data_IF_101717145752
#
_entry.id   IF_101717145752
#
_cell.length_a   1.000
_cell.length_b   1.000
_cell.length_c   1.000
_cell.angle_alpha   90.00
_cell.angle_beta   90.00
_cell.angle_gamma   90.00
#
_symmetry.space_group_name_H-M   'P 1'
#
loop_
_entity.id
_entity.type
_entity.pdbx_description
1 polymer ?
#
# COMPACT_ATOMS: atom_id res chain seq x y z
N UNK A 1 -25.52 -28.99 22.82
CA UNK A 1 -24.30 -27.81 23.12
C UNK A 1 -24.66 -26.42 22.99
N UNK A 2 -24.40 -25.69 23.76
CA UNK A 2 -24.41 -23.99 23.17
C UNK A 2 -23.55 -23.68 22.07
N UNK A 3 -23.69 -23.14 21.29
CA UNK A 3 -23.24 -22.60 19.67
C UNK A 3 -21.82 -21.31 20.25
N UNK A 4 -20.94 -21.25 20.31
CA UNK A 4 -20.05 -19.97 20.89
C UNK A 4 -20.58 -18.88 20.20
N UNK A 5 -20.50 -17.72 20.46
CA UNK A 5 -20.39 -16.72 20.05
C UNK A 5 -19.90 -16.45 18.06
N UNK A 6 -18.83 -16.64 18.23
CA UNK A 6 -18.08 -16.61 16.99
C UNK A 6 -18.55 -17.88 15.90
N UNK A 7 -19.25 -18.68 16.44
CA UNK A 7 -19.83 -19.76 15.41
C UNK A 7 -21.12 -19.43 15.00
N UNK A 8 -21.85 -18.46 16.17
CA UNK A 8 -23.45 -17.69 15.71
C UNK A 8 -22.91 -16.81 14.56
N UNK A 9 -21.65 -15.59 14.88
CA UNK A 9 -21.56 -14.89 13.78
C UNK A 9 -21.06 -15.46 12.29
N UNK A 10 -20.43 -15.99 12.45
CA UNK A 10 -19.75 -16.97 11.14
C UNK A 10 -21.05 -17.79 10.55
N UNK A 11 -22.12 -18.40 11.18
CA UNK A 11 -23.09 -18.52 10.42
C UNK A 11 -24.02 -17.31 9.73
N UNK A 12 -24.31 -16.88 10.63
CA UNK A 12 -25.00 -14.97 10.07
C UNK A 12 -24.16 -14.78 8.54
N UNK A 13 -22.86 -15.04 8.32
CA UNK A 13 -22.14 -14.22 7.09
C UNK A 13 -22.15 -14.74 6.19
N UNK A 14 -22.49 -16.50 6.68
CA UNK A 14 -22.69 -17.58 5.17
C UNK A 14 -24.33 -17.48 5.02
N UNK A 15 -25.25 -17.15 5.96
CA UNK A 15 -26.63 -17.06 5.21
C UNK A 15 -26.97 -15.59 4.83
N UNK A 16 -26.24 -14.52 5.06
CA UNK A 16 -26.56 -13.28 4.51
C UNK A 16 -24.93 -12.89 4.06
N UNK A 17 -24.37 -13.30 3.13
CA UNK A 17 -23.07 -12.86 2.22
C UNK A 17 -23.21 -11.12 2.56
N UNK A 18 -22.49 -10.21 2.30
CA UNK A 18 -22.81 -8.96 2.51
C UNK A 18 -22.89 -8.02 3.51
N UNK A 19 -23.23 -9.06 4.91
CA UNK A 19 -23.92 -8.64 5.98
C UNK A 19 -23.08 -7.45 6.77
N UNK A 20 -22.80 -6.21 7.35
CA UNK A 20 -22.00 -5.49 7.68
C UNK A 20 -21.98 -5.60 9.50
N UNK A 21 -21.23 -4.96 9.78
CA UNK A 21 -20.82 -4.90 11.52
C UNK A 21 -22.26 -4.34 12.16
N UNK A 22 -22.88 -3.63 11.57
CA UNK A 22 -24.30 -3.27 12.19
C UNK A 22 -24.70 -4.18 12.50
N UNK A 23 -24.97 -5.05 10.90
CA UNK A 23 -26.54 -5.86 10.68
C UNK A 23 -25.51 -7.28 11.75
N UNK A 24 -24.70 -7.75 11.51
CA UNK A 24 -24.27 -8.75 12.66
C UNK A 24 -24.65 -8.40 14.13
N UNK A 25 -24.55 -7.40 14.41
CA UNK A 25 -24.82 -7.21 15.80
C UNK A 25 -26.13 -6.83 16.05
N UNK A 26 -26.79 -6.53 15.01
CA UNK A 26 -28.72 -6.23 15.53
C UNK A 26 -28.90 -7.89 15.15
N UNK A 27 -28.73 -8.74 14.62
CA UNK A 27 -29.13 -9.99 14.39
C UNK A 27 -28.92 -11.13 15.44
N UNK A 28 -27.20 -10.42 16.30
CA UNK A 28 -27.20 -11.20 17.52
C UNK A 28 -27.66 -10.67 18.97
N UNK A 29 -28.25 -9.54 18.69
CA UNK A 29 -28.13 -8.62 19.73
C UNK A 29 -27.43 -8.24 20.51
N UNK A 30 -25.79 -8.07 20.02
CA UNK A 30 -24.81 -7.74 20.84
C UNK A 30 -23.95 -6.70 20.44
N UNK A 31 -23.17 -5.98 21.92
CA UNK A 31 -22.40 -4.66 21.29
C UNK A 31 -21.46 -4.67 19.95
N UNK A 32 -21.98 -3.19 19.29
CA UNK A 32 -21.03 -3.12 18.08
C UNK A 32 -19.62 -3.27 18.01
N UNK A 33 -18.87 -3.01 18.96
CA UNK A 33 -17.75 -3.51 19.07
C UNK A 33 -17.17 -5.16 19.42
N UNK A 34 -18.08 -5.50 20.03
CA UNK A 34 -18.14 -7.17 20.41
C UNK A 34 -18.38 -7.68 18.88
N UNK A 35 -19.41 -7.63 18.15
CA UNK A 35 -19.25 -7.86 16.66
C UNK A 35 -18.12 -7.38 15.80
N UNK A 36 -17.57 -6.53 15.65
CA UNK A 36 -16.43 -6.13 15.22
C UNK A 36 -14.87 -6.51 15.87
N UNK A 37 -14.96 -6.81 16.85
CA UNK A 37 -13.70 -7.68 17.55
C UNK A 37 -14.07 -9.36 16.71
N UNK A 38 -14.59 -9.93 16.77
CA UNK A 38 -15.08 -10.89 16.69
C UNK A 38 -15.10 -11.55 15.07
N UNK A 39 -15.73 -10.60 14.00
CA UNK A 39 -15.62 -10.60 12.83
C UNK A 39 -14.31 -9.85 12.07
N UNK A 40 -13.26 -9.45 12.74
CA UNK A 40 -11.81 -9.03 12.57
C UNK A 40 -10.78 -10.30 12.91
N UNK A 41 -11.53 -11.48 14.35
CA UNK A 41 -11.06 -12.60 14.17
C UNK A 41 -11.16 -13.52 13.36
N UNK A 42 -12.07 -13.38 12.91
CA UNK A 42 -12.99 -14.51 11.83
C UNK A 42 -11.96 -14.01 10.51
N UNK A 43 -11.61 -12.54 10.32
CA UNK A 43 -11.12 -12.17 8.49
C UNK A 43 -10.00 -12.48 9.02
N UNK A 44 -8.97 -12.12 9.59
CA UNK A 44 -7.31 -12.47 10.10
C UNK A 44 -7.02 -14.33 10.05
N UNK A 45 -7.87 -14.87 11.23
CA UNK A 45 -7.79 -16.06 11.13
C UNK A 45 -8.29 -16.55 9.17
N UNK A 46 -8.81 -16.11 8.28
CA UNK A 46 -9.19 -16.29 6.99
C UNK A 46 -10.05 -16.89 6.76
N UNK A 47 -11.23 -17.16 7.48
CA UNK A 47 -12.67 -17.57 7.55
C UNK A 47 -13.71 -16.86 6.51
N UNK A 48 -13.25 -15.35 7.21
CA UNK A 48 -14.29 -14.66 6.33
C UNK A 48 -13.74 -13.63 5.63
N UNK A 49 -14.09 -12.43 4.35
CA UNK A 49 -13.25 -11.49 3.86
C UNK A 49 -14.16 -10.28 3.61
N UNK A 50 -13.44 -9.26 4.03
CA UNK A 50 -14.37 -8.05 3.77
C UNK A 50 -14.18 -7.31 2.54
N UNK A 51 -15.64 -7.30 1.91
CA UNK A 51 -16.06 -6.95 0.45
C UNK A 51 -16.64 -5.75 0.17
N UNK A 52 -16.48 -4.75 -0.23
CA UNK A 52 -17.19 -3.54 -0.36
C UNK A 52 -17.74 -3.39 0.73
N UNK A 53 -18.73 -3.57 1.13
CA UNK A 53 -19.64 -2.16 2.34
C UNK A 53 -19.52 -3.77 3.28
N UNK A 54 -19.72 -5.43 3.16
CA UNK A 54 -19.98 -6.17 4.46
C UNK A 54 -18.63 -7.22 4.04
N UNK A 55 -19.30 -8.11 4.60
CA UNK A 55 -18.11 -9.55 4.79
C UNK A 55 -19.06 -10.93 3.91
N UNK A 56 -17.95 -11.49 3.47
CA UNK A 56 -18.20 -12.60 2.55
C UNK A 56 -17.71 -13.77 3.20
N UNK A 57 -17.89 -15.30 2.81
CA UNK A 57 -16.81 -16.30 3.69
C UNK A 57 -15.90 -16.53 2.34
N UNK A 58 -15.06 -17.08 2.77
CA UNK A 58 -14.07 -17.65 2.14
C UNK A 58 -14.09 -19.24 1.90
N UNK A 59 -13.45 -20.00 1.28
CA UNK A 59 -13.34 -21.62 0.43
C UNK A 59 -12.80 -22.19 2.40
N UNK A 60 -12.28 -21.94 3.12
CA UNK A 60 -11.89 -22.34 4.43
C UNK A 60 -13.46 -21.71 5.64
N UNK A 61 -13.90 -21.17 5.57
CA UNK A 61 -15.21 -20.25 5.90
C UNK A 61 -16.56 -21.67 5.14
N UNK A 62 -16.36 -21.69 4.55
CA UNK A 62 -17.33 -22.68 4.06
C UNK A 62 -17.33 -23.88 4.40
N UNK A 63 -15.94 -24.56 4.22
CA UNK A 63 -15.38 -25.77 5.10
C UNK A 63 -15.74 -26.13 6.18
N UNK A 64 -15.21 -25.09 7.19
CA UNK A 64 -15.80 -25.04 8.68
C UNK A 64 -16.99 -25.02 8.63
N UNK A 65 -18.32 -24.26 8.36
CA UNK A 65 -19.41 -24.17 8.60
C UNK A 65 -19.94 -26.06 7.73
N UNK A 66 -19.64 -26.36 6.52
CA UNK A 66 -20.07 -27.65 6.30
C UNK A 66 -19.66 -28.54 6.84
N UNK A 67 -18.17 -28.66 7.87
CA UNK A 67 -17.94 -29.84 8.01
C UNK A 67 -17.82 -29.98 10.13
N UNK A 68 -18.03 -28.84 10.04
CA UNK A 68 -17.54 -28.66 11.60
C UNK A 68 -19.53 -28.32 12.43
N UNK A 69 -19.75 -27.22 12.25
CA UNK A 69 -21.19 -26.53 12.08
C UNK A 69 -21.95 -27.76 11.76
N UNK A 70 -22.60 -27.82 10.82
CA UNK A 70 -23.64 -28.65 10.17
C UNK A 70 -23.32 -29.97 10.50
N UNK A 71 -22.22 -30.78 10.68
CA UNK A 71 -22.40 -32.27 11.00
C UNK A 71 -22.67 -32.04 13.03
N UNK A 72 -22.85 -31.10 13.56
CA UNK A 72 -23.04 -31.14 15.08
C UNK A 72 -24.68 -31.01 15.11
N UNK A 73 -25.22 -30.57 13.85
CA UNK A 73 -27.04 -30.68 13.54
C UNK A 73 -27.53 -32.00 13.27
N UNK A 74 -26.59 -32.58 12.77
CA UNK A 74 -27.30 -34.12 12.24
C UNK A 74 -26.94 -35.39 13.26
N UNK A 75 -27.23 -34.95 14.18
CA UNK A 75 -26.45 -36.99 15.40
C UNK A 75 -26.85 -38.02 14.11
N UNK A 76 -25.71 -38.53 13.88
CA UNK A 76 -25.90 -39.92 13.81
C UNK A 76 -25.98 -40.20 12.49
N UNK A 77 -25.31 -40.22 11.48
CA UNK A 77 -25.10 -41.78 10.05
C UNK A 77 -23.36 -41.41 9.51
N UNK A 78 -23.10 -42.55 9.91
CA UNK A 78 -21.56 -42.58 9.35
C UNK A 78 -21.27 -42.80 8.15
N UNK A 79 -20.19 -41.85 7.70
CA UNK A 79 -19.47 -42.14 6.33
C UNK A 79 -18.29 -41.82 6.95
N UNK A 80 -17.13 -42.82 7.48
CA UNK A 80 -15.69 -42.11 7.95
C UNK A 80 -14.64 -42.29 6.57
N UNK A 81 -14.52 -40.84 5.95
CA UNK A 81 -13.64 -40.93 5.49
C UNK A 81 -12.13 -40.04 6.04
N UNK A 82 -11.57 -40.82 6.65
CA UNK A 82 -10.27 -40.34 6.92
C UNK A 82 -9.43 -39.35 6.76
N UNK A 83 -9.36 -38.93 8.00
CA UNK A 83 -7.24 -38.50 8.03
C UNK A 83 -6.71 -40.21 8.21
N UNK A 84 -5.52 -40.32 7.91
CA UNK A 84 -5.15 -41.73 7.74
C UNK A 84 -5.09 -42.37 8.75
N UNK A 85 -5.28 -43.50 8.55
CA UNK A 85 -6.02 -45.31 8.83
C UNK A 85 -5.30 -45.66 10.50
N UNK A 86 -6.31 -46.32 11.39
CA UNK A 86 -6.28 -47.54 11.99
C UNK A 86 -7.29 -47.97 12.88
N UNK A 87 -8.12 -49.16 12.14
CA UNK A 87 -8.88 -50.05 12.41
C UNK A 87 -9.95 -49.71 13.91
N UNK A 88 -10.68 -50.15 14.22
CA UNK A 88 -11.53 -51.95 13.71
C UNK A 88 -13.19 -51.93 13.51
N UNK A 89 -13.83 -53.07 12.95
CA UNK A 89 -14.70 -53.87 12.75
C UNK A 89 -16.10 -53.66 13.04
N UNK A 90 -16.87 -54.45 12.06
CA UNK A 90 -18.17 -54.90 11.52
C UNK A 90 -19.69 -55.24 12.08
N UNK A 91 -20.10 -54.80 11.04
CA UNK A 91 -21.29 -55.38 10.90
C UNK A 91 -21.98 -55.52 8.98
N UNK A 92 -21.75 -56.95 8.23
CA UNK A 92 -23.06 -57.67 7.91
C UNK A 92 -24.45 -57.43 6.99
N UNK A 93 -25.09 -57.95 6.67
CA UNK A 93 -24.12 -58.89 5.26
C UNK A 93 -25.53 -58.42 4.36
N UNK A 94 -25.15 -59.06 3.17
CA UNK A 94 -26.12 -59.28 1.69
C UNK A 94 -26.14 -58.38 0.96
N UNK A 95 -25.45 -58.29 0.13
CA UNK A 95 -25.77 -58.76 -1.43
C UNK A 95 -24.55 -58.33 -2.19
N UNK A 96 -24.06 -59.43 -2.77
CA UNK A 96 -22.63 -59.50 -3.44
C UNK A 96 -23.32 -59.77 -4.61
N UNK A 97 -23.00 -58.93 -5.76
CA UNK A 97 -22.94 -59.26 -7.19
C UNK A 97 -22.12 -58.01 -8.23
N UNK A 98 -22.85 -57.29 -7.83
CA UNK A 98 -22.97 -55.90 -8.93
C UNK A 98 -21.47 -55.18 -8.51
N UNK A 99 -20.30 -55.37 -8.11
CA UNK A 99 -19.53 -54.34 -7.59
C UNK A 99 -18.00 -54.34 -8.49
N UNK A 100 -18.25 -54.96 -10.11
CA UNK A 100 -17.13 -54.38 -10.86
C UNK A 100 -17.61 -53.55 -11.63
N UNK A 101 -18.72 -53.73 -12.49
CA UNK A 101 -18.96 -51.88 -13.26
C UNK A 101 -18.84 -51.19 -12.57
N UNK A 102 -19.71 -51.03 -11.50
CA UNK A 102 -19.91 -49.48 -10.68
C UNK A 102 -18.42 -49.18 -10.37
N UNK A 103 -17.24 -49.91 -10.17
CA UNK A 103 -15.45 -49.31 -9.95
C UNK A 103 -15.49 -49.07 -11.08
N UNK A 104 -15.41 -49.47 -12.00
CA UNK A 104 -14.86 -48.66 -13.55
C UNK A 104 -15.41 -47.28 -13.94
N UNK A 105 -16.81 -47.25 -13.67
CA UNK A 105 -17.41 -46.34 -14.39
C UNK A 105 -17.33 -45.21 -12.88
N UNK A 106 -16.81 -45.48 -11.71
CA UNK A 106 -16.68 -44.44 -11.00
C UNK A 106 -15.12 -43.67 -11.19
N UNK A 107 -14.04 -44.41 -12.14
CA UNK A 107 -12.91 -44.08 -12.07
C UNK A 107 -12.89 -43.09 -13.25
N UNK A 108 -13.58 -43.32 -14.67
CA UNK A 108 -13.55 -42.74 -15.38
C UNK A 108 -14.33 -41.51 -14.71
N UNK A 109 -15.78 -41.29 -14.45
CA UNK A 109 -16.34 -39.80 -13.86
C UNK A 109 -15.38 -39.09 -13.53
N UNK A 110 -14.34 -39.71 -12.41
CA UNK A 110 -13.21 -39.13 -11.62
C UNK A 110 -12.39 -38.41 -12.58
N UNK A 111 -11.91 -39.27 -13.74
CA UNK A 111 -11.18 -38.61 -14.46
C UNK A 111 -11.74 -37.72 -15.63
N UNK A 112 -12.30 -37.79 -15.97
CA UNK A 112 -13.07 -36.33 -16.46
C UNK A 112 -13.37 -35.06 -15.56
N UNK A 113 -13.73 -35.64 -14.18
CA UNK A 113 -13.81 -33.95 -13.54
C UNK A 113 -12.51 -33.50 -13.43
N UNK A 114 -11.48 -34.45 -13.52
CA UNK A 114 -10.00 -33.90 -13.15
C UNK A 114 -9.25 -33.40 -14.28
N UNK A 115 -9.63 -34.11 -15.98
CA UNK A 115 -9.72 -33.18 -16.78
C UNK A 115 -10.32 -31.85 -17.03
N UNK A 116 -11.68 -31.49 -16.33
CA UNK A 116 -12.36 -30.77 -16.87
C UNK A 116 -12.10 -29.68 -15.56
N UNK A 117 -11.52 -29.83 -14.65
CA UNK A 117 -10.83 -28.88 -13.59
C UNK A 117 -9.34 -28.15 -13.74
N UNK A 118 -8.68 -29.01 -14.85
CA UNK A 118 -7.37 -29.07 -14.45
C UNK A 118 -7.69 -27.85 -16.78
N UNK A 119 -8.25 -28.06 -17.37
CA UNK A 119 -8.79 -27.30 -18.70
C UNK A 119 -9.09 -25.51 -17.79
N UNK A 120 -10.29 -25.60 -16.73
CA UNK A 120 -10.38 -24.31 -16.94
C UNK A 120 -9.36 -23.68 -15.51
N UNK A 121 -8.53 -24.05 -14.94
CA UNK A 121 -7.54 -23.66 -14.26
C UNK A 121 -6.30 -23.13 -15.56
N UNK A 122 -6.25 -23.86 -16.49
CA UNK A 122 -5.67 -23.47 -17.55
C UNK A 122 -5.84 -22.25 -18.26
N UNK A 123 -7.34 -22.00 -18.84
CA UNK A 123 -7.79 -21.20 -19.38
C UNK A 123 -7.63 -19.86 -18.12
N UNK A 124 -7.90 -19.80 -17.02
CA UNK A 124 -7.49 -18.78 -15.73
C UNK A 124 -6.31 -18.42 -15.86
N UNK A 125 -5.48 -19.00 -15.80
CA UNK A 125 -3.69 -18.83 -15.74
C UNK A 125 -3.89 -18.37 -17.24
N UNK A 126 -4.22 -18.53 -18.59
CA UNK A 126 -3.84 -18.25 -19.64
C UNK A 126 -4.54 -16.96 -19.78
N UNK A 127 -5.77 -16.29 -19.46
CA UNK A 127 -6.10 -15.10 -19.00
C UNK A 127 -5.52 -13.59 -18.04
N UNK A 128 -5.02 -14.83 -17.68
CA UNK A 128 -4.34 -13.21 -16.36
C UNK A 128 -2.46 -13.06 -17.12
N UNK A 129 -2.00 -14.07 -18.00
CA UNK A 129 -0.92 -14.03 -18.57
C UNK A 129 -1.26 -12.80 -19.91
N UNK A 130 -1.90 -13.12 -20.54
CA UNK A 130 -2.30 -12.47 -20.90
C UNK A 130 -2.89 -10.95 -20.87
N UNK A 131 -3.32 -10.83 -19.73
CA UNK A 131 -3.69 -9.67 -19.35
C UNK A 131 -2.14 -8.81 -18.68
N UNK A 132 -1.43 -9.79 -18.21
CA UNK A 132 -0.10 -9.15 -17.62
C UNK A 132 1.03 -8.85 -19.16
N UNK A 133 0.97 -9.82 -20.00
CA UNK A 133 1.26 -9.11 -21.24
C UNK A 133 1.06 -7.55 -21.66
N UNK A 134 -0.16 -7.41 -21.72
CA UNK A 134 -0.88 -6.46 -22.18
C UNK A 134 -0.63 -5.13 -21.28
N UNK A 135 -0.36 -5.34 -19.71
CA UNK A 135 -0.23 -4.40 -19.14
C UNK A 135 1.23 -3.89 -18.88
N UNK A 136 2.44 -5.03 -19.29
CA UNK A 136 3.65 -5.18 -19.52
C UNK A 136 3.93 -4.09 -20.81
N UNK A 137 3.24 -4.34 -22.17
CA UNK A 137 3.42 -3.80 -23.23
C UNK A 137 2.75 -2.14 -23.13
N UNK A 138 1.84 -1.93 -22.10
CA UNK A 138 1.63 -0.19 -21.86
C UNK A 138 2.36 0.40 -21.53
N UNK A 139 3.47 -0.30 -20.20
CA UNK A 139 4.53 -0.13 -19.65
C UNK A 139 5.82 0.41 -20.07
N UNK A 140 5.81 -0.23 -21.38
CA UNK A 140 6.77 -0.43 -21.83
C UNK A 140 7.25 0.76 -22.99
N UNK A 141 5.72 1.44 -23.66
CA UNK A 141 5.19 2.17 -24.19
C UNK A 141 5.32 3.25 -23.70
N UNK A 142 5.13 3.18 -22.14
CA UNK A 142 5.32 4.42 -21.00
C UNK A 142 6.48 5.14 -21.15
N UNK A 143 7.49 4.20 -20.89
CA UNK A 143 8.65 4.15 -20.87
C UNK A 143 9.51 4.33 -22.15
N UNK A 144 9.41 4.15 -23.16
CA UNK A 144 9.66 4.37 -24.36
C UNK A 144 8.81 6.55 -24.44
N UNK A 145 8.14 6.94 -24.25
CA UNK A 145 7.34 8.21 -24.44
C UNK A 145 8.18 8.93 -23.58
N UNK A 146 8.15 8.29 -21.96
CA UNK A 146 9.13 9.08 -20.67
C UNK A 146 10.73 9.07 -21.08
N UNK A 147 11.43 8.44 -21.97
CA UNK A 147 12.99 8.35 -22.76
C UNK A 147 13.12 9.35 -23.60
N UNK A 148 12.08 9.40 -24.70
CA UNK A 148 11.93 9.97 -25.98
C UNK A 148 12.10 11.47 -25.69
N UNK A 149 10.93 12.29 -24.69
CA UNK A 149 10.83 13.48 -23.82
C UNK A 149 12.02 14.00 -22.96
N UNK A 150 12.42 12.98 -22.17
CA UNK A 150 13.71 12.98 -21.82
C UNK A 150 15.24 13.83 -22.36
N UNK A 151 15.08 12.50 -23.71
CA UNK A 151 15.96 13.15 -24.90
C UNK A 151 15.60 14.10 -25.11
N UNK A 152 14.48 14.78 -25.53
CA UNK A 152 13.90 15.78 -26.48
C UNK A 152 14.48 17.34 -25.11
N UNK A 153 13.99 17.21 -24.16
CA UNK A 153 14.74 18.22 -22.75
C UNK A 153 15.71 18.21 -22.88
N UNK A 154 16.84 17.31 -22.90
CA UNK A 154 18.06 16.99 -22.89
C UNK A 154 18.98 17.76 -24.09
N UNK A 155 18.08 17.60 -25.00
CA UNK A 155 18.52 18.16 -26.16
C UNK A 155 18.30 20.05 -26.32
N UNK A 156 16.68 20.03 -25.58
CA UNK A 156 16.59 21.87 -25.81
C UNK A 156 17.31 22.40 -24.60
N UNK A 157 17.74 21.35 -23.68
CA UNK A 157 19.00 21.95 -22.35
C UNK A 157 20.13 22.40 -22.95
N UNK A 158 20.98 21.54 -23.86
CA UNK A 158 22.18 21.43 -24.98
C UNK A 158 21.77 23.04 -26.05
N UNK A 159 20.89 23.06 -26.40
CA UNK A 159 20.87 23.89 -27.40
C UNK A 159 20.57 25.44 -26.61
N UNK A 160 19.49 25.56 -25.25
CA UNK A 160 19.60 26.92 -24.33
C UNK A 160 20.80 27.21 -24.01
N UNK A 161 22.02 26.19 -23.74
CA UNK A 161 23.50 26.73 -23.33
C UNK A 161 24.18 27.04 -24.50
N UNK A 162 23.91 26.87 -25.90
CA UNK A 162 24.76 26.85 -26.76
C UNK A 162 23.94 28.24 -26.82
N UNK A 163 23.03 28.68 -27.22
CA UNK A 163 22.29 30.33 -27.48
C UNK A 163 22.66 31.07 -26.34
N UNK A 164 22.77 30.31 -24.96
CA UNK A 164 23.11 31.52 -23.96
C UNK A 164 24.99 31.89 -24.20
N UNK A 165 25.79 30.98 -24.46
CA UNK A 165 27.02 30.93 -25.09
C UNK A 165 27.14 31.81 -26.43
N UNK A 166 26.39 31.89 -27.22
CA UNK A 166 26.29 32.83 -28.45
C UNK A 166 25.97 34.62 -27.83
N UNK A 167 24.45 34.30 -27.23
CA UNK A 167 23.96 35.82 -26.97
C UNK A 167 25.45 36.22 -25.79
N UNK A 168 26.42 35.56 -25.09
CA UNK A 168 27.36 36.15 -23.87
C UNK A 168 28.31 36.93 -24.95
N UNK A 169 28.64 36.41 -26.21
CA UNK A 169 29.59 37.06 -27.60
C UNK A 169 29.18 38.26 -28.13
N UNK A 170 27.43 38.60 -28.12
CA UNK A 170 27.51 39.60 -28.72
C UNK A 170 26.97 40.59 -27.89
N UNK A 171 26.55 40.83 -27.22
CA UNK A 171 26.63 41.78 -26.52
C UNK A 171 27.72 42.70 -25.74
N UNK A 172 28.41 43.71 -26.61
CA UNK A 172 29.51 44.22 -26.16
C UNK A 172 28.68 45.60 -27.32
N UNK A 173 28.94 47.04 -26.91
CA UNK A 173 29.41 47.80 -27.00
C UNK A 173 29.73 49.23 -26.02
N UNK A 174 30.86 49.83 -26.07
CA UNK A 174 31.19 51.24 -24.99
C UNK A 174 30.14 51.44 -24.36
N UNK A 175 31.33 51.87 -23.29
CA UNK A 175 31.56 53.15 -22.82
C UNK A 175 32.56 52.69 -21.45
N UNK A 176 33.70 53.47 -21.82
CA UNK A 176 34.95 53.70 -20.35
C UNK A 176 34.78 54.97 -19.53
N UNK A 177 35.01 54.94 -18.74
CA UNK A 177 36.72 54.73 -18.26
C UNK A 177 36.40 54.25 -16.57
N UNK A 178 38.14 54.17 -16.63
CA UNK A 178 38.55 53.85 -14.95
C UNK A 178 38.36 52.36 -14.39
N UNK A 179 39.69 51.95 -14.54
CA UNK A 179 39.96 50.63 -13.44
C UNK A 179 39.85 50.05 -12.13
N UNK A 180 39.14 49.62 -11.71
CA UNK A 180 39.04 48.54 -11.13
C UNK A 180 39.57 46.92 -11.41
N UNK A 181 40.72 46.11 -11.24
CA UNK A 181 40.84 44.48 -12.01
C UNK A 181 40.23 43.84 -10.47
N UNK A 182 38.60 43.50 -11.36
CA UNK A 182 37.95 42.94 -10.34
C UNK A 182 37.32 41.35 -10.99
N UNK A 183 38.17 40.52 -10.84
CA UNK A 183 37.60 39.21 -11.11
C UNK A 183 36.82 38.93 -10.63
N UNK A 184 35.03 39.12 -11.28
CA UNK A 184 34.32 38.79 -9.99
C UNK A 184 34.08 36.89 -10.75
N UNK A 185 35.13 36.19 -9.92
CA UNK A 185 34.44 35.38 -9.26
C UNK A 185 33.28 34.76 -9.00
N UNK A 186 32.34 33.58 -9.02
CA UNK A 186 31.21 33.28 -8.47
C UNK A 186 31.26 33.92 -7.23
N UNK A 187 29.83 34.79 -6.69
CA UNK A 187 30.05 34.80 -5.50
C UNK A 187 30.21 34.20 -4.41
N UNK A 188 31.75 33.72 -3.64
CA UNK A 188 32.08 33.39 -2.60
C UNK A 188 31.82 33.74 -1.24
N UNK A 189 30.23 34.05 -1.09
CA UNK A 189 29.84 34.39 0.86
C UNK A 189 28.96 33.04 0.55
N UNK A 190 28.21 31.95 -0.16
CA UNK A 190 27.04 30.86 0.06
C UNK A 190 28.24 29.95 1.24
N UNK A 191 28.88 29.58 1.92
CA UNK A 191 29.55 28.94 2.25
C UNK A 191 29.47 28.13 3.57
N UNK A 192 27.92 28.79 4.25
CA UNK A 192 27.53 28.69 5.20
C UNK A 192 25.77 28.41 5.02
N UNK A 193 25.09 28.20 3.84
CA UNK A 193 23.69 28.04 3.84
C UNK A 193 23.36 27.07 2.74
N UNK A 194 22.15 26.72 3.00
CA UNK A 194 21.62 25.25 2.66
C UNK A 194 21.30 26.37 1.52
N UNK A 195 21.35 25.27 0.12
CA UNK A 195 20.93 25.86 -1.21
C UNK A 195 19.64 26.10 -1.31
N UNK A 196 18.69 25.68 -0.68
CA UNK A 196 17.31 25.43 -1.08
C UNK A 196 16.56 26.09 1.01
N UNK A 197 15.92 26.11 0.98
CA UNK A 197 15.29 26.21 2.67
C UNK A 197 14.80 24.61 3.02
N UNK A 198 14.24 24.16 2.38
CA UNK A 198 13.30 22.68 2.36
C UNK A 198 14.40 22.17 1.69
N UNK A 199 14.80 20.55 1.61
CA UNK A 199 15.81 19.75 0.58
C UNK A 199 15.57 18.37 0.77
N UNK A 200 15.30 17.43 0.33
CA UNK A 200 15.77 16.20 0.80
C UNK A 200 17.15 15.97 1.14
N UNK A 201 17.42 14.84 2.20
CA UNK A 201 18.31 14.77 2.85
C UNK A 201 19.62 14.14 1.61
N UNK A 202 18.94 13.32 0.19
CA UNK A 202 19.54 12.61 -0.25
C UNK A 202 20.01 13.33 -1.28
N UNK A 203 19.36 14.63 -1.32
CA UNK A 203 19.53 15.86 -2.67
C UNK A 203 20.63 16.62 -1.95
N UNK A 204 20.66 16.80 -0.41
CA UNK A 204 21.51 17.68 0.21
C UNK A 204 23.19 16.82 0.58
N UNK A 205 23.29 15.65 0.22
CA UNK A 205 23.75 14.72 0.73
C UNK A 205 24.57 14.82 -0.71
N UNK A 206 23.86 14.66 -2.25
CA UNK A 206 24.87 15.04 -3.66
C UNK A 206 25.22 16.38 -3.74
N UNK A 207 24.56 17.14 -3.11
CA UNK A 207 25.04 18.82 -3.43
C UNK A 207 25.91 19.60 -2.43
N UNK A 208 26.33 19.11 -1.36
CA UNK A 208 27.10 19.93 -0.57
C UNK A 208 28.02 18.52 -0.33
N UNK A 209 27.95 17.35 0.25
CA UNK A 209 28.98 16.27 0.33
C UNK A 209 29.01 16.55 2.06
N UNK A 210 30.52 16.49 1.98
CA UNK A 210 30.85 16.53 3.40
C UNK A 210 30.33 17.96 4.23
N UNK A 211 30.08 18.94 3.58
CA UNK A 211 29.26 20.36 3.92
C UNK A 211 28.63 20.43 4.27
N UNK A 212 27.60 18.92 4.41
CA UNK A 212 25.93 19.04 4.99
C UNK A 212 26.12 18.72 6.25
N UNK A 213 26.98 18.11 6.81
CA UNK A 213 27.75 17.71 8.72
C UNK A 213 28.06 18.71 9.18
N UNK A 214 28.87 19.75 8.36
CA UNK A 214 29.28 20.43 9.05
C UNK A 214 28.24 21.98 9.23
N UNK A 215 27.44 21.92 8.49
CA UNK A 215 25.90 22.84 8.76
C UNK A 215 25.21 21.67 9.73
N UNK A 216 24.77 20.79 9.64
CA UNK A 216 24.04 19.98 10.86
C UNK A 216 24.41 20.33 12.23
N UNK A 217 26.36 20.15 12.29
CA UNK A 217 27.13 20.42 13.49
C UNK A 217 27.06 21.69 14.25
N UNK A 218 27.07 22.38 13.21
CA UNK A 218 26.94 23.79 13.71
C UNK A 218 25.55 24.22 13.46
N UNK A 219 24.83 23.44 13.79
CA UNK A 219 23.24 24.29 13.69
C UNK A 219 22.17 25.16 12.84
N UNK A 220 23.42 25.46 11.54
CA UNK A 220 22.43 26.07 10.64
C UNK A 220 21.53 25.08 10.12
N UNK A 221 21.53 23.95 10.31
CA UNK A 221 20.57 23.11 9.36
C UNK A 221 20.35 21.96 10.46
N UNK A 222 18.53 21.79 10.28
CA UNK A 222 17.86 20.68 11.30
C UNK A 222 17.42 19.50 10.71
N UNK A 223 17.71 18.34 10.70
CA UNK A 223 17.41 16.88 10.08
C UNK A 223 15.69 16.82 10.23
N UNK A 224 14.53 16.89 9.55
CA UNK A 224 13.09 16.27 9.93
C UNK A 224 12.83 15.23 9.28
N UNK A 225 12.69 14.15 9.72
CA UNK A 225 12.79 12.85 8.75
C UNK A 225 13.06 12.60 7.82
N UNK A 226 12.86 12.93 6.71
CA UNK A 226 13.66 12.47 5.40
C UNK A 226 14.18 14.08 4.93
N UNK A 227 13.41 14.92 5.35
CA UNK A 227 14.11 16.50 4.74
C UNK A 227 15.02 17.15 5.94
N UNK A 228 16.01 18.07 5.04
CA UNK A 228 16.64 19.08 5.56
C UNK A 228 16.35 20.55 5.65
N UNK A 229 16.40 21.17 6.73
CA UNK A 229 15.99 22.83 6.63
C UNK A 229 16.20 23.19 7.40
N UNK A 230 16.86 24.84 6.71
CA UNK A 230 17.45 25.99 7.13
C UNK A 230 17.32 26.56 8.93
N UNK A 231 17.92 26.50 9.69
CA UNK A 231 17.65 26.64 10.61
C UNK A 231 16.66 27.67 11.36
N UNK A 232 16.99 28.71 10.14
CA UNK A 232 16.33 30.64 10.10
C UNK A 232 14.79 30.08 9.16
N UNK A 233 15.43 29.34 8.42
CA UNK A 233 13.38 29.04 7.86
C UNK A 233 13.20 27.94 8.65
N UNK A 234 13.57 27.26 9.48
CA UNK A 234 12.51 26.49 10.23
C UNK A 234 12.19 27.47 11.59
N UNK A 235 13.17 28.13 12.39
CA UNK A 235 12.29 28.61 13.07
C UNK A 235 11.29 29.87 13.12
N UNK A 236 11.07 30.10 11.63
CA UNK A 236 10.46 31.61 11.01
C UNK A 236 8.93 30.55 10.42
N UNK A 237 9.09 29.40 10.41
CA UNK A 237 8.20 28.53 9.97
C UNK A 237 7.65 27.84 11.49
N UNK A 238 8.05 27.91 12.47
CA UNK A 238 7.31 27.20 13.71
C UNK A 238 6.79 28.51 14.58
N UNK A 239 6.41 29.96 13.98
CA UNK A 239 5.80 31.04 14.77
C UNK A 239 4.80 31.01 14.03
N UNK A 240 4.61 30.72 13.02
CA UNK A 240 3.26 30.51 12.12
C UNK A 240 2.36 29.69 13.09
N UNK A 241 2.59 28.69 13.64
CA UNK A 241 1.85 27.55 14.47
C UNK A 241 0.97 28.78 15.65
N UNK A 242 -0.82 28.13 15.64
CA UNK A 242 -1.06 26.90 14.98
C UNK A 242 -1.58 27.44 13.98
N UNK A 243 -1.49 26.40 12.89
CA UNK A 243 -2.13 26.44 11.19
C UNK A 243 -2.78 25.58 11.53
N UNK A 244 -4.16 25.97 10.66
CA UNK A 244 -5.49 25.63 10.27
C UNK A 244 -5.10 24.52 9.23
N UNK A 245 -6.03 23.69 9.23
CA UNK A 245 -6.01 22.43 8.38
C UNK A 245 -5.90 23.13 6.45
N UNK A 246 -6.94 24.23 6.57
CA UNK A 246 -7.40 24.70 5.96
C UNK A 246 -5.83 25.88 4.70
N UNK A 247 -5.27 26.25 6.15
CA UNK A 247 -4.11 27.23 5.75
C UNK A 247 -3.17 25.85 5.59
N UNK A 248 -2.89 24.73 6.23
CA UNK A 248 -2.06 23.68 5.61
C UNK A 248 -2.00 23.65 4.31
N UNK A 249 -3.11 23.04 3.85
CA UNK A 249 -4.01 23.08 2.61
C UNK A 249 -3.23 23.88 1.35
N UNK A 250 -3.09 25.21 1.73
CA UNK A 250 -2.55 25.97 0.94
C UNK A 250 -1.03 26.53 0.95
N UNK A 251 -0.48 25.88 1.65
CA UNK A 251 1.00 25.21 2.06
C UNK A 251 1.95 24.97 0.39
N UNK A 252 3.34 25.92 0.16
CA UNK A 252 3.61 25.33 -0.67
C UNK A 252 3.92 24.08 -0.67
N UNK A 253 4.34 22.99 -1.71
CA UNK A 253 4.20 21.73 -1.62
C UNK A 253 5.15 20.84 -0.72
N UNK A 254 6.50 22.06 -0.77
CA UNK A 254 7.24 21.46 0.28
C UNK A 254 7.08 21.72 1.76
N UNK A 255 6.70 22.78 1.94
CA UNK A 255 6.99 23.27 3.39
C UNK A 255 5.37 22.08 3.71
N UNK A 256 4.08 22.18 2.91
CA UNK A 256 3.32 20.73 3.20
C UNK A 256 3.84 19.33 3.86
N UNK A 257 4.80 19.17 2.98
CA UNK A 257 6.15 17.99 3.03
C UNK A 257 6.32 18.04 4.64
N UNK A 258 6.82 19.52 4.89
CA UNK A 258 8.19 19.73 6.41
C UNK A 258 6.50 19.16 7.16
N UNK A 259 5.53 20.03 7.05
CA UNK A 259 4.65 19.53 7.75
C UNK A 259 4.12 18.20 8.53
N UNK A 260 4.28 17.52 6.87
CA UNK A 260 3.42 16.26 7.33
C UNK A 260 4.96 15.14 8.19
N UNK A 261 6.02 15.62 7.70
CA UNK A 261 7.52 15.31 8.83
C UNK A 261 7.34 15.35 9.53
N UNK A 262 7.12 16.57 10.34
CA UNK A 262 7.04 17.39 11.49
C UNK A 262 5.78 16.44 12.54
N UNK A 263 4.91 16.23 11.87
CA UNK A 263 3.95 15.21 12.23
C UNK A 263 4.53 13.90 13.22
N UNK A 264 5.10 12.96 11.35
CA UNK A 264 5.37 11.93 11.76
C UNK A 264 6.70 11.89 13.10
N UNK A 265 7.53 12.95 13.08
CA UNK A 265 8.22 12.66 13.76
C UNK A 265 7.57 13.19 15.56
N UNK A 266 6.04 13.89 15.76
CA UNK A 266 5.62 14.39 16.66
C UNK A 266 6.06 15.51 17.22
N UNK A 267 6.58 16.51 16.44
CA UNK A 267 6.83 17.72 17.08
C UNK A 267 5.53 18.63 16.36
N UNK A 268 4.98 18.39 16.33
CA UNK A 268 3.21 18.68 15.76
C UNK A 268 2.36 17.48 15.82
N UNK A 269 0.90 18.45 16.06
CA UNK A 269 0.02 17.14 16.33
C UNK A 269 -1.10 18.36 15.55
N UNK A 270 -2.30 17.39 15.62
CA UNK A 270 -3.28 17.52 14.88
C UNK A 270 -4.25 17.98 16.16
N UNK A 271 -4.34 19.33 16.60
CA UNK A 271 -5.38 19.13 17.80
C UNK A 271 -6.88 19.22 17.40
N UNK A 272 -8.05 18.90 18.09
CA UNK A 272 -9.34 18.93 17.90
C UNK A 272 -9.80 18.67 16.59
N UNK A 273 -8.73 18.11 15.21
CA UNK A 273 -9.40 17.89 14.11
C UNK A 273 -9.02 18.96 13.36
N UNK A 274 -8.79 20.28 14.19
CA UNK A 274 -9.04 21.68 13.64
C UNK A 274 -7.92 22.39 13.01
N UNK A 275 -6.42 22.32 13.85
CA UNK A 275 -5.35 22.97 13.41
C UNK A 275 -4.11 22.18 14.04
N UNK A 276 -3.05 22.72 13.22
CA UNK A 276 -2.15 21.93 13.91
C UNK A 276 -1.36 22.91 14.99
N UNK A 277 -0.86 22.04 15.72
CA UNK A 277 -0.17 22.81 16.74
C UNK A 277 1.05 22.24 17.55
N UNK A 278 2.22 22.66 17.96
CA UNK A 278 3.85 22.28 17.95
C UNK A 278 3.48 21.52 19.78
N UNK A 279 4.18 20.58 19.33
CA UNK A 279 4.27 20.17 20.76
C UNK A 279 5.07 20.29 21.92
N UNK A 280 4.70 20.88 22.83
CA UNK A 280 5.95 21.38 23.67
C UNK A 280 6.49 20.56 24.47
#
# INVERSE_FOLDING_TARGET
MKKTLTAKVLEIVWQNPGSTIKDVAIMLNISLPTARAILYKLKNNGYIEKTGKGYILTSKGEWFINNVLLKEKTGGKESIEQKPEEKPVKTERVIVKNKREAEEDKKEIQAVIEQKQLVGLEEKVMAKIKLLESRINELEKTIQRITADLESIKNMLKTGKEHAKIMEKTEKPSSKPALALGTKKPARNTENKLPAPIMYVYEAKNTLGPLLDSLIRSGKAEIIGSLIVDSEFYKEFKKRFPITISEAERLPPMEKKLLEEMNREAIVIIHAGKYYKLVK
#
